data_IF_726424495963
#
_entry.id   IF_726424495963
#
_cell.length_a   1.000
_cell.length_b   1.000
_cell.length_c   1.000
_cell.angle_alpha   90.00
_cell.angle_beta   90.00
_cell.angle_gamma   90.00
#
_symmetry.space_group_name_H-M   'P 1'
#
loop_
_entity.id
_entity.type
_entity.pdbx_description
1 polymer ?
#
# COMPACT_ATOMS: atom_id res chain seq x y z
N UNK A 1 -12.26 -63.15 -79.46
CA UNK A 1 -12.76 -62.32 -77.83
C UNK A 1 -11.90 -62.47 -76.69
N UNK A 2 -11.87 -60.71 -76.65
CA UNK A 2 -11.31 -60.08 -75.33
C UNK A 2 -11.78 -58.35 -75.81
N UNK A 3 -12.16 -58.22 -74.49
CA UNK A 3 -13.34 -56.81 -75.01
C UNK A 3 -12.41 -55.95 -73.59
N UNK A 4 -12.38 -54.42 -74.27
CA UNK A 4 -11.55 -52.96 -74.07
C UNK A 4 -12.58 -52.33 -72.60
N UNK A 5 -12.22 -53.04 -71.67
CA UNK A 5 -12.89 -52.04 -70.59
C UNK A 5 -12.68 -50.52 -70.58
N UNK A 6 -13.28 -49.83 -70.57
CA UNK A 6 -13.01 -48.09 -70.68
C UNK A 6 -13.43 -47.74 -69.10
N UNK A 7 -12.32 -47.07 -68.63
CA UNK A 7 -12.48 -46.47 -67.17
C UNK A 7 -13.73 -45.11 -66.92
N UNK A 8 -14.32 -45.09 -66.56
CA UNK A 8 -15.50 -43.96 -66.39
C UNK A 8 -14.69 -43.16 -64.99
N UNK A 9 -14.26 -41.49 -65.20
CA UNK A 9 -13.99 -40.87 -64.34
C UNK A 9 -14.73 -40.54 -63.06
N UNK A 10 -14.56 -40.60 -62.03
CA UNK A 10 -15.69 -39.99 -61.38
C UNK A 10 -15.80 -38.65 -60.69
N UNK A 11 -16.93 -37.73 -60.51
CA UNK A 11 -16.86 -35.99 -60.20
C UNK A 11 -16.32 -35.75 -59.45
N UNK A 12 -15.45 -34.57 -59.19
CA UNK A 12 -14.63 -34.50 -58.17
C UNK A 12 -15.55 -33.39 -57.59
N UNK A 13 -16.11 -33.40 -56.32
CA UNK A 13 -17.41 -32.79 -55.47
C UNK A 13 -16.09 -31.39 -55.04
N UNK A 14 -16.45 -29.96 -55.58
CA UNK A 14 -16.04 -28.93 -55.33
C UNK A 14 -15.94 -28.56 -53.44
N UNK A 15 -15.24 -28.37 -52.76
CA UNK A 15 -15.52 -27.56 -51.12
C UNK A 15 -16.17 -26.64 -51.18
N UNK A 16 -17.22 -26.32 -50.69
CA UNK A 16 -17.47 -24.94 -50.47
C UNK A 16 -16.74 -23.78 -49.37
N UNK A 17 -16.66 -22.99 -50.02
CA UNK A 17 -15.46 -21.96 -49.35
C UNK A 17 -16.50 -21.38 -47.99
N UNK A 18 -15.41 -20.85 -47.19
CA UNK A 18 -16.10 -20.20 -45.90
C UNK A 18 -16.68 -18.53 -45.85
N UNK A 19 -17.94 -18.65 -45.01
CA UNK A 19 -18.65 -17.63 -45.36
C UNK A 19 -17.82 -16.54 -44.37
N UNK A 20 -17.89 -15.15 -44.56
CA UNK A 20 -17.45 -14.37 -43.92
C UNK A 20 -17.64 -14.06 -42.12
N UNK A 21 -17.06 -14.24 -41.19
CA UNK A 21 -17.67 -13.59 -40.58
C UNK A 21 -18.72 -12.56 -40.27
N UNK A 22 -19.70 -12.38 -39.27
CA UNK A 22 -20.88 -11.44 -39.52
C UNK A 22 -20.23 -10.48 -38.22
N UNK A 23 -20.68 -9.27 -38.85
CA UNK A 23 -19.89 -8.15 -38.20
C UNK A 23 -20.21 -7.70 -36.56
N UNK A 24 -21.30 -8.28 -36.79
CA UNK A 24 -21.52 -8.78 -34.95
C UNK A 24 -20.70 -9.18 -33.60
N UNK A 25 -20.09 -10.12 -34.56
CA UNK A 25 -18.99 -11.24 -33.76
C UNK A 25 -18.09 -9.84 -33.87
N UNK A 26 -17.59 -9.38 -35.21
CA UNK A 26 -16.45 -8.32 -34.58
C UNK A 26 -16.55 -6.71 -33.72
N UNK A 27 -17.69 -7.28 -33.45
CA UNK A 27 -17.82 -5.77 -32.21
C UNK A 27 -18.28 -6.16 -31.19
N UNK A 28 -18.38 -7.33 -30.50
CA UNK A 28 -18.41 -8.61 -29.54
C UNK A 28 -17.00 -8.42 -28.87
N UNK A 29 -16.11 -8.68 -30.41
CA UNK A 29 -14.89 -9.19 -29.91
C UNK A 29 -13.85 -7.75 -29.22
N UNK A 30 -14.01 -6.94 -30.27
CA UNK A 30 -13.26 -5.35 -30.15
C UNK A 30 -13.87 -4.96 -28.47
N UNK A 31 -15.15 -5.24 -27.71
CA UNK A 31 -15.57 -4.38 -26.58
C UNK A 31 -14.94 -5.47 -25.27
N UNK A 32 -14.93 -6.86 -25.77
CA UNK A 32 -13.88 -7.76 -24.57
C UNK A 32 -12.60 -7.21 -24.66
N UNK A 33 -11.87 -7.03 -25.95
CA UNK A 33 -10.26 -6.28 -25.78
C UNK A 33 -10.55 -4.88 -24.82
N UNK A 34 -11.61 -4.01 -25.39
CA UNK A 34 -11.33 -2.97 -24.16
C UNK A 34 -11.87 -3.03 -22.93
N UNK A 35 -12.52 -4.08 -22.38
CA UNK A 35 -12.68 -3.92 -21.06
C UNK A 35 -11.78 -4.85 -20.44
N UNK A 36 -10.73 -5.91 -20.91
CA UNK A 36 -10.04 -6.49 -20.49
C UNK A 36 -8.51 -5.46 -20.31
N UNK A 37 -8.37 -4.54 -21.23
CA UNK A 37 -7.24 -3.29 -21.50
C UNK A 37 -7.28 -2.52 -20.36
N UNK A 38 -8.81 -2.07 -20.06
CA UNK A 38 -9.63 -0.89 -19.06
C UNK A 38 -9.07 -1.37 -17.44
N UNK A 39 -9.34 -2.98 -17.57
CA UNK A 39 -9.06 -3.76 -16.42
C UNK A 39 -7.42 -3.72 -16.00
N UNK A 40 -6.61 -4.24 -17.20
CA UNK A 40 -5.25 -4.25 -16.85
C UNK A 40 -4.91 -3.14 -16.54
N UNK A 41 -5.03 -1.88 -16.97
CA UNK A 41 -4.62 -0.37 -16.71
C UNK A 41 -4.96 0.09 -15.43
N UNK A 42 -6.44 -0.45 -14.66
CA UNK A 42 -6.91 0.13 -13.57
C UNK A 42 -6.25 -0.88 -12.45
N UNK A 43 -6.12 -2.30 -12.73
CA UNK A 43 -5.57 -2.99 -11.91
C UNK A 43 -3.26 -2.98 -11.95
N UNK A 44 -3.24 -2.43 -12.78
CA UNK A 44 -1.47 -1.95 -13.21
C UNK A 44 -1.33 -0.41 -12.47
N UNK A 45 -2.02 0.06 -12.35
CA UNK A 45 -1.66 1.62 -11.59
C UNK A 45 -1.71 1.94 -10.20
N UNK A 46 -2.59 0.83 -9.44
CA UNK A 46 -3.08 1.09 -8.46
C UNK A 46 -2.38 0.34 -7.23
N UNK A 47 -1.25 -0.31 -7.25
CA UNK A 47 -0.54 -0.99 -6.56
C UNK A 47 0.41 -0.12 -5.61
N UNK A 48 0.49 0.46 -4.69
CA UNK A 48 1.47 1.18 -3.85
C UNK A 48 2.71 -0.01 -4.05
N UNK A 49 3.43 0.74 -4.08
CA UNK A 49 5.07 0.41 -4.00
C UNK A 49 5.33 -0.20 -2.92
N UNK A 50 6.22 -0.68 -2.69
CA UNK A 50 6.90 -1.56 -1.41
C UNK A 50 7.22 -0.22 -0.57
N UNK A 51 7.16 0.13 0.32
CA UNK A 51 7.31 1.33 1.13
C UNK A 51 8.34 1.38 1.65
N UNK A 52 9.40 2.22 1.12
CA UNK A 52 11.14 2.03 1.43
C UNK A 52 11.46 1.94 3.19
N UNK A 53 12.25 1.41 3.51
CA UNK A 53 12.51 0.99 4.60
C UNK A 53 12.86 2.47 5.46
N UNK A 54 12.08 2.71 6.57
CA UNK A 54 12.63 3.46 7.69
C UNK A 54 14.35 3.16 8.02
N UNK A 55 15.31 4.13 8.19
CA UNK A 55 16.19 4.69 8.32
C UNK A 55 16.96 5.69 9.40
N UNK A 56 15.72 6.43 10.00
CA UNK A 56 15.87 6.85 11.32
C UNK A 56 14.21 7.10 11.67
N UNK A 57 14.45 7.43 13.25
CA UNK A 57 12.82 8.40 13.74
C UNK A 57 13.35 9.14 14.10
N UNK A 58 13.03 10.59 14.01
CA UNK A 58 13.36 12.00 14.69
C UNK A 58 12.23 12.25 15.50
N UNK A 59 11.73 12.19 16.92
CA UNK A 59 11.02 12.46 17.93
C UNK A 59 10.76 13.44 18.91
N UNK A 60 10.11 14.68 19.16
CA UNK A 60 9.98 15.14 20.06
C UNK A 60 8.47 15.20 20.68
N UNK A 61 8.78 15.15 22.28
CA UNK A 61 7.66 15.11 23.33
C UNK A 61 7.33 16.30 23.77
N UNK A 62 5.99 17.04 23.82
CA UNK A 62 5.95 17.96 24.67
C UNK A 62 4.46 17.78 25.43
N UNK A 63 3.94 18.36 26.37
CA UNK A 63 2.86 18.24 27.40
C UNK A 63 2.48 19.99 27.39
N UNK A 64 1.21 19.68 27.78
CA UNK A 64 0.44 20.97 27.82
C UNK A 64 1.20 22.13 29.28
N UNK A 65 2.37 21.21 29.89
CA UNK A 65 2.95 21.91 31.27
C UNK A 65 3.81 23.44 30.92
N UNK A 66 4.59 24.01 31.96
CA UNK A 66 5.64 24.65 31.43
C UNK A 66 6.99 24.30 31.85
N UNK A 67 7.90 24.67 31.15
CA UNK A 67 9.10 23.51 31.48
C UNK A 67 9.66 22.18 31.37
N UNK A 68 8.60 21.62 30.38
CA UNK A 68 8.65 20.04 29.42
C UNK A 68 9.97 20.48 28.48
N UNK A 69 10.76 19.37 28.65
CA UNK A 69 12.02 19.40 27.86
C UNK A 69 11.24 18.93 26.48
N UNK A 70 11.19 19.70 25.58
CA UNK A 70 11.05 19.42 24.64
C UNK A 70 11.75 18.62 23.54
N UNK A 71 12.96 18.39 23.77
CA UNK A 71 14.64 17.88 22.69
C UNK A 71 13.94 16.97 21.73
N UNK A 72 14.45 17.31 21.02
CA UNK A 72 14.41 16.17 19.77
C UNK A 72 15.62 14.55 19.53
N UNK A 73 15.08 13.48 19.93
CA UNK A 73 15.59 12.69 19.72
C UNK A 73 15.91 12.01 18.34
N UNK A 74 17.13 11.51 18.03
CA UNK A 74 16.83 10.65 17.18
C UNK A 74 17.37 9.40 17.49
N UNK A 75 16.43 8.29 17.20
CA UNK A 75 16.49 6.91 16.76
C UNK A 75 17.22 6.43 15.36
N UNK A 76 17.88 5.23 15.56
CA UNK A 76 18.41 4.93 14.35
C UNK A 76 18.75 2.83 14.20
N UNK A 77 17.97 2.43 15.84
CA UNK A 77 18.58 1.19 15.99
C UNK A 77 17.34 0.70 15.31
N UNK A 78 17.89 -0.37 14.67
CA UNK A 78 16.76 -1.50 13.69
C UNK A 78 16.27 -2.17 14.77
N UNK A 79 16.20 -2.62 16.20
CA UNK A 79 15.47 -3.13 16.86
C UNK A 79 13.91 -2.05 17.31
N UNK A 80 14.46 -0.58 17.59
CA UNK A 80 13.09 0.22 17.75
C UNK A 80 12.74 0.77 16.54
N UNK A 81 13.14 0.54 15.37
CA UNK A 81 12.45 1.09 14.49
C UNK A 81 11.27 -0.08 14.16
N UNK A 82 11.59 -1.49 14.29
CA UNK A 82 11.22 -2.62 13.96
C UNK A 82 9.55 -2.61 15.15
N UNK A 83 10.01 -1.94 16.33
CA UNK A 83 9.15 -1.66 17.11
C UNK A 83 7.83 -0.92 17.04
N UNK A 84 8.16 0.11 16.41
CA UNK A 84 7.08 1.04 16.06
C UNK A 84 6.33 0.56 14.59
N UNK A 85 7.15 0.12 13.63
CA UNK A 85 6.35 -0.83 12.37
C UNK A 85 5.82 -1.91 12.86
N UNK A 86 5.98 -2.77 14.19
CA UNK A 86 4.86 -3.65 14.87
C UNK A 86 3.94 -2.80 15.48
N UNK A 87 3.75 -1.46 16.18
CA UNK A 87 2.85 -0.82 16.70
C UNK A 87 2.06 -0.38 15.12
N UNK A 88 2.54 0.30 14.12
CA UNK A 88 1.73 0.43 13.09
C UNK A 88 0.91 -0.63 12.39
N UNK A 89 1.44 -1.70 12.76
CA UNK A 89 1.25 -2.92 11.92
C UNK A 89 0.05 -3.32 12.93
N UNK A 90 -0.02 -3.57 13.88
CA UNK A 90 -1.39 -3.92 14.77
C UNK A 90 -2.54 -3.39 14.41
N UNK A 91 -2.33 -1.92 13.62
CA UNK A 91 -3.67 -1.12 13.72
C UNK A 91 -3.51 -0.87 12.52
N UNK A 92 -3.72 -1.19 11.45
CA UNK A 92 -3.01 -1.33 10.11
C UNK A 92 -2.84 0.51 9.61
N UNK A 93 -2.01 1.21 10.06
CA UNK A 93 -1.34 2.12 9.90
C UNK A 93 -0.24 2.51 8.90
N UNK A 94 -0.84 3.11 7.87
CA UNK A 94 0.86 3.47 7.04
C UNK A 94 1.78 4.73 7.72
N UNK A 95 2.59 4.16 7.82
CA UNK A 95 4.03 4.73 8.56
C UNK A 95 4.35 6.15 7.51
N UNK A 96 4.11 5.84 6.32
CA UNK A 96 4.25 6.68 5.27
C UNK A 96 3.51 7.97 4.88
N UNK A 97 1.69 7.67 5.55
CA UNK A 97 0.84 8.52 5.84
C UNK A 97 0.26 8.41 6.81
N UNK A 98 0.54 9.02 7.85
CA UNK A 98 -0.18 8.82 9.52
C UNK A 98 -1.25 10.00 9.24
N UNK A 99 -1.98 9.78 8.76
CA UNK A 99 -3.27 10.71 8.69
C UNK A 99 -3.57 11.49 9.92
N UNK A 100 -4.46 12.77 9.94
CA UNK A 100 -4.50 13.17 10.99
C UNK A 100 -5.76 12.77 11.73
N UNK A 101 -6.38 11.78 11.52
CA UNK A 101 -7.76 10.94 11.90
C UNK A 101 -7.21 10.00 12.94
N UNK A 102 -6.09 9.98 13.16
CA UNK A 102 -5.88 8.85 14.17
C UNK A 102 -6.22 9.80 15.84
N UNK A 103 -6.14 11.03 15.78
CA UNK A 103 -5.64 11.69 17.18
C UNK A 103 -6.83 11.69 18.42
N UNK A 104 -6.48 11.86 19.02
CA UNK A 104 -7.25 11.85 20.67
C UNK A 104 -8.22 13.14 20.29
N UNK A 105 -9.26 13.84 20.88
CA UNK A 105 -9.89 14.78 20.92
C UNK A 105 -9.84 15.74 22.09
N UNK A 106 -9.09 15.30 22.65
CA UNK A 106 -8.54 16.12 24.30
C UNK A 106 -7.78 17.59 23.91
N UNK A 107 -7.95 18.16 24.57
CA UNK A 107 -7.39 20.03 24.95
C UNK A 107 -5.81 19.82 25.83
N UNK A 108 -5.85 18.50 26.80
CA UNK A 108 -4.74 18.57 27.51
C UNK A 108 -4.45 17.33 27.46
N UNK A 109 -2.99 16.55 27.11
CA UNK A 109 -2.82 15.70 26.43
C UNK A 109 -1.12 15.31 26.44
N UNK A 110 -0.18 13.88 25.89
CA UNK A 110 1.19 14.15 25.72
C UNK A 110 1.16 14.11 24.05
N UNK A 111 1.59 15.59 23.33
CA UNK A 111 1.95 15.41 22.18
C UNK A 111 3.32 14.92 21.52
N UNK A 112 3.55 13.98 21.01
CA UNK A 112 4.56 13.64 19.98
C UNK A 112 4.67 13.81 18.38
N UNK A 113 5.02 14.92 18.40
CA UNK A 113 5.99 15.08 16.94
C UNK A 113 6.92 14.00 16.28
N UNK A 114 6.73 13.44 15.15
CA UNK A 114 7.68 12.39 14.95
C UNK A 114 7.76 13.00 13.18
N UNK A 115 8.82 12.52 12.91
CA UNK A 115 9.50 12.37 11.30
C UNK A 115 10.09 11.10 11.23
N UNK A 116 9.82 10.50 10.45
CA UNK A 116 10.35 8.62 9.71
C UNK A 116 11.44 9.42 8.25
N UNK A 117 12.29 9.39 8.26
CA UNK A 117 13.34 9.06 7.09
C UNK A 117 13.43 8.12 6.54
N UNK A 118 13.13 7.57 5.58
CA UNK A 118 13.10 6.79 4.38
C UNK A 118 14.39 6.50 3.60
N UNK A 119 14.62 5.63 3.52
CA UNK A 119 15.89 4.96 2.47
C UNK A 119 15.42 5.53 1.02
N UNK A 120 16.28 6.74 0.62
CA UNK A 120 16.18 7.25 -0.95
C UNK A 120 14.76 7.78 -1.81
N UNK A 121 13.48 8.03 -0.10
CA UNK A 121 12.33 7.98 -0.41
C UNK A 121 11.63 9.43 -0.04
N UNK A 122 12.63 10.43 0.89
CA UNK A 122 12.22 11.13 1.59
C UNK A 122 12.18 11.15 3.33
N UNK A 123 11.24 12.25 3.72
CA UNK A 123 10.31 12.10 5.01
C UNK A 123 8.79 12.06 4.98
N UNK A 124 8.55 11.42 5.85
CA UNK A 124 7.16 11.84 6.46
C UNK A 124 7.25 12.07 7.67
N UNK A 125 6.35 12.89 8.35
CA UNK A 125 6.19 14.00 9.29
C UNK A 125 4.94 14.00 9.86
N UNK A 126 4.31 13.31 11.07
CA UNK A 126 2.96 13.41 11.87
C UNK A 126 3.36 13.61 13.18
N UNK A 127 1.82 13.99 13.71
CA UNK A 127 1.91 14.27 14.88
C UNK A 127 0.85 13.56 16.02
N UNK A 128 1.31 13.05 17.01
CA UNK A 128 0.57 11.94 17.73
C UNK A 128 -0.32 13.04 18.91
N UNK A 129 -1.46 13.27 19.32
CA UNK A 129 -1.89 13.43 20.32
C UNK A 129 -2.53 12.31 21.61
N UNK A 130 -2.25 11.96 22.44
CA UNK A 130 -2.98 11.00 23.27
C UNK A 130 -3.04 11.59 24.74
N UNK A 131 -4.67 11.47 25.22
CA UNK A 131 -5.16 11.64 26.04
C UNK A 131 -4.53 10.90 27.31
N UNK A 132 -4.34 9.68 26.99
CA UNK A 132 -3.57 8.68 27.84
C UNK A 132 -2.55 9.01 28.53
N UNK A 133 -1.78 9.45 27.91
CA UNK A 133 -0.16 10.12 28.42
C UNK A 133 1.11 8.77 28.48
N UNK A 134 2.09 8.81 28.71
CA UNK A 134 2.80 7.81 28.44
C UNK A 134 2.58 6.26 28.90
N UNK A 135 1.50 6.36 29.35
CA UNK A 135 1.17 4.95 29.69
C UNK A 135 -0.19 4.73 29.28
N UNK A 136 -0.72 5.00 27.67
CA UNK A 136 -1.51 4.89 27.14
C UNK A 136 -1.51 3.38 26.87
N UNK A 137 -2.41 2.73 26.28
CA UNK A 137 -2.57 2.01 25.45
C UNK A 137 -4.41 1.48 24.81
N UNK A 138 -4.43 0.77 23.56
CA UNK A 138 -5.68 0.40 23.04
C UNK A 138 -5.86 1.37 21.58
N UNK A 139 -4.79 1.99 21.14
CA UNK A 139 -4.98 3.18 20.06
C UNK A 139 -3.63 3.38 19.72
N UNK A 140 -3.58 3.08 18.17
CA UNK A 140 -2.36 3.47 17.61
C UNK A 140 -1.53 4.53 18.47
N UNK A 141 -2.32 5.59 18.35
CA UNK A 141 -1.76 7.19 19.04
C UNK A 141 -1.18 6.35 20.39
N UNK A 142 -1.82 5.68 21.48
CA UNK A 142 -1.40 5.68 23.07
C UNK A 142 -0.41 4.62 22.49
N UNK A 143 -0.86 4.21 22.40
CA UNK A 143 0.86 2.92 22.41
C UNK A 143 1.88 3.22 21.41
N UNK A 144 1.65 4.33 20.54
CA UNK A 144 2.61 5.02 19.77
C UNK A 144 3.44 6.17 20.88
N UNK A 145 2.82 7.04 21.42
CA UNK A 145 3.03 7.29 22.64
C UNK A 145 3.90 7.04 23.83
N UNK A 146 3.50 5.80 24.06
CA UNK A 146 3.68 5.09 25.07
C UNK A 146 5.42 4.13 24.16
N UNK A 147 5.03 4.52 23.34
CA UNK A 147 6.24 3.76 22.90
C UNK A 147 7.67 4.46 22.77
N UNK A 148 7.34 5.77 22.59
CA UNK A 148 8.21 6.87 22.31
C UNK A 148 8.55 7.72 23.79
N UNK A 149 7.74 7.40 24.84
CA UNK A 149 7.96 7.91 26.01
C UNK A 149 8.89 6.76 27.02
N UNK A 150 8.54 5.92 26.49
CA UNK A 150 9.58 4.62 27.07
C UNK A 150 10.66 4.77 26.47
N UNK A 151 11.42 5.17 25.53
CA UNK A 151 12.91 5.13 24.36
C UNK A 151 13.12 6.33 25.08
N UNK A 152 12.60 7.50 25.41
CA UNK A 152 12.85 8.68 25.69
C UNK A 152 13.57 8.57 27.28
N UNK A 153 13.11 7.85 27.78
CA UNK A 153 13.29 7.36 29.32
C UNK A 153 14.53 6.23 29.68
N UNK A 154 14.39 5.14 28.98
CA UNK A 154 15.35 4.08 28.29
C UNK A 154 16.91 4.61 28.17
N UNK A 155 17.23 5.67 27.61
CA UNK A 155 18.23 6.43 26.85
C UNK A 155 18.37 5.64 25.66
N UNK A 156 18.79 7.11 24.59
CA UNK A 156 19.20 6.43 23.05
C UNK A 156 20.85 6.39 23.39
#
# INVERSE_FOLDING_TARGET
MTSDGATVPRPRTARPAPKPPSRILLLAIAAIIVSIVVGLIVHGVTRPGPVPPITSISFSQFEAVPGFDDSTFVERSPERIAELEKVAAKYDVPLNDVGTTHNDPCSGGLGTDVTLTFRGAGRSSFHLNSCTGPNGSGTFVADATALFSQWRTSGS
#
